data_IF_678524053378
#
_entry.id   IF_678524053378
#
_cell.length_a   1.000
_cell.length_b   1.000
_cell.length_c   1.000
_cell.angle_alpha   90.00
_cell.angle_beta   90.00
_cell.angle_gamma   90.00
#
_symmetry.space_group_name_H-M   'P 1'
#
loop_
_entity.id
_entity.type
_entity.pdbx_description
1 polymer ?
#
# COMPACT_ATOMS: atom_id res chain seq x y z
N UNK A 1 5.35 -18.49 -5.97
CA UNK A 1 4.16 -17.79 -6.09
C UNK A 1 3.75 -16.75 -5.19
N UNK A 2 2.71 -17.48 -4.67
CA UNK A 2 2.34 -16.27 -2.95
C UNK A 2 3.61 -14.95 -2.83
N UNK A 3 4.55 -15.55 -2.73
CA UNK A 3 5.58 -14.47 -2.38
C UNK A 3 5.61 -13.20 -3.27
N UNK A 4 5.52 -13.59 -4.70
CA UNK A 4 5.84 -13.18 -5.97
C UNK A 4 4.87 -12.18 -6.29
N UNK A 5 2.94 -12.77 -5.57
CA UNK A 5 2.52 -11.63 -5.47
C UNK A 5 2.23 -11.27 -4.66
N UNK A 6 2.49 -11.05 -3.08
CA UNK A 6 2.88 -10.30 -2.20
C UNK A 6 3.86 -9.08 -2.32
N UNK A 7 4.61 -9.45 -3.37
CA UNK A 7 5.94 -8.52 -3.61
C UNK A 7 5.47 -7.59 -4.71
N UNK A 8 4.66 -8.29 -6.14
CA UNK A 8 4.17 -7.25 -7.10
C UNK A 8 2.76 -6.69 -6.24
N UNK A 9 2.07 -6.73 -5.31
CA UNK A 9 0.80 -6.39 -4.87
C UNK A 9 1.17 -4.72 -4.28
N UNK A 10 2.67 -5.05 -3.24
CA UNK A 10 3.19 -4.35 -2.52
C UNK A 10 3.66 -2.62 -3.52
N UNK A 11 4.49 -3.73 -4.33
CA UNK A 11 5.20 -2.48 -5.33
C UNK A 11 4.41 -1.87 -6.39
N UNK A 12 3.72 -0.92 -5.85
CA UNK A 12 3.43 -0.01 -6.76
C UNK A 12 4.02 1.36 -6.72
N UNK A 13 3.27 1.95 -7.81
CA UNK A 13 3.71 3.81 -8.40
C UNK A 13 4.14 4.11 -7.26
N UNK A 14 3.48 4.16 -6.02
CA UNK A 14 3.95 5.03 -5.12
C UNK A 14 5.39 4.70 -4.53
N UNK A 15 5.97 3.52 -4.66
CA UNK A 15 7.00 3.07 -4.12
C UNK A 15 8.50 4.44 -5.15
N UNK A 16 8.04 4.47 -6.22
CA UNK A 16 9.16 5.39 -7.08
C UNK A 16 9.09 6.57 -7.17
N UNK A 17 7.37 7.10 -6.69
CA UNK A 17 7.47 8.57 -6.64
C UNK A 17 7.74 9.40 -5.05
N UNK A 18 6.89 8.62 -4.12
CA UNK A 18 6.84 9.19 -2.65
C UNK A 18 8.00 9.52 -1.72
N UNK A 19 9.44 8.34 -1.94
CA UNK A 19 10.52 8.78 -1.76
C UNK A 19 11.16 10.06 -1.92
N UNK A 20 11.26 10.44 -3.31
CA UNK A 20 11.64 11.63 -3.82
C UNK A 20 11.04 12.80 -3.16
N UNK A 21 10.17 12.70 -3.15
CA UNK A 21 9.07 14.00 -2.34
C UNK A 21 9.12 13.64 -0.80
N UNK A 22 8.96 12.81 -0.16
CA UNK A 22 9.47 12.75 1.35
C UNK A 22 11.03 13.14 1.32
N UNK A 23 11.64 12.38 0.83
CA UNK A 23 13.18 13.25 0.88
C UNK A 23 13.20 14.94 0.55
N UNK A 24 12.76 15.13 -0.62
CA UNK A 24 13.14 16.63 -1.00
C UNK A 24 12.06 17.69 0.35
N UNK A 25 10.72 17.19 0.75
CA UNK A 25 10.21 17.98 1.09
C UNK A 25 9.60 17.71 2.68
N UNK A 26 10.07 16.88 3.60
CA UNK A 26 9.82 16.23 4.83
C UNK A 26 10.89 16.02 5.65
N UNK A 27 11.76 14.85 5.38
CA UNK A 27 12.99 14.07 5.59
C UNK A 27 14.88 14.74 5.37
N UNK A 28 14.46 15.33 4.50
CA UNK A 28 15.97 15.54 3.80
C UNK A 28 16.47 13.78 3.95
N UNK A 29 17.87 14.18 3.92
CA UNK A 29 18.96 12.94 3.77
C UNK A 29 18.50 11.99 5.02
N UNK A 30 17.59 12.14 6.35
CA UNK A 30 17.18 11.43 6.89
C UNK A 30 16.22 10.58 6.89
N UNK A 31 15.56 10.24 5.42
CA UNK A 31 14.14 9.77 4.83
C UNK A 31 14.22 7.96 5.02
N UNK A 32 15.68 7.57 5.40
CA UNK A 32 16.11 6.43 5.35
C UNK A 32 15.99 5.91 6.63
N UNK A 33 16.15 6.45 7.76
CA UNK A 33 15.58 6.02 9.17
C UNK A 33 14.44 6.28 9.47
N UNK A 34 13.40 6.79 8.83
CA UNK A 34 11.74 7.18 8.73
C UNK A 34 11.25 6.24 7.39
N UNK A 35 12.06 5.39 6.55
CA UNK A 35 12.07 4.18 6.15
C UNK A 35 11.94 2.65 6.74
N UNK A 36 13.16 3.24 7.59
CA UNK A 36 13.59 1.91 8.18
C UNK A 36 12.70 1.51 9.70
N UNK A 37 12.06 2.69 9.98
CA UNK A 37 11.22 2.55 10.93
C UNK A 37 9.91 1.82 10.79
N UNK A 38 9.78 2.39 9.68
CA UNK A 38 8.13 2.12 8.71
C UNK A 38 8.54 0.96 8.16
N UNK A 39 9.32 -0.13 8.00
CA UNK A 39 9.96 -1.31 7.67
C UNK A 39 9.93 -2.14 8.90
N UNK A 40 10.42 -1.45 10.24
CA UNK A 40 10.10 -2.42 11.19
C UNK A 40 8.71 -2.65 11.76
N UNK A 41 7.74 -1.45 11.38
CA UNK A 41 6.50 -1.32 11.82
C UNK A 41 5.55 -3.16 10.94
N UNK A 42 6.17 -2.64 9.49
CA UNK A 42 5.84 -3.61 8.69
C UNK A 42 5.67 -4.89 9.00
N UNK A 43 6.97 -5.25 9.69
CA UNK A 43 7.52 -6.70 9.08
C UNK A 43 6.94 -6.63 10.95
N UNK A 44 6.78 -6.55 11.95
CA UNK A 44 5.74 -6.53 13.19
C UNK A 44 4.17 -6.87 12.85
N UNK A 45 3.80 -6.00 12.05
CA UNK A 45 2.41 -6.41 11.33
C UNK A 45 2.52 -7.50 10.67
N UNK A 46 3.19 -8.25 9.72
CA UNK A 46 3.57 -9.31 9.01
C UNK A 46 3.59 -9.98 10.02
N UNK A 47 4.23 -10.49 10.98
CA UNK A 47 4.39 -11.28 11.87
C UNK A 47 2.50 -11.66 12.24
N UNK A 48 2.07 -10.56 12.89
CA UNK A 48 0.66 -11.02 13.38
C UNK A 48 -0.43 -11.02 12.40
N UNK A 49 -0.18 -10.66 11.14
CA UNK A 49 -1.38 -10.83 10.21
C UNK A 49 -0.65 -12.43 9.66
N UNK A 50 0.73 -13.28 9.91
CA UNK A 50 0.94 -14.74 9.83
C UNK A 50 0.18 -15.17 10.28
N UNK A 51 0.70 -15.28 11.48
CA UNK A 51 -0.54 -15.78 12.89
C UNK A 51 -1.83 -15.96 12.57
N UNK A 52 -2.71 -14.84 12.44
CA UNK A 52 -4.25 -14.72 12.11
C UNK A 52 -4.46 -16.08 10.61
N UNK A 53 -3.49 -15.69 9.83
CA UNK A 53 -3.54 -16.24 8.44
C UNK A 53 -3.62 -17.85 8.51
N UNK A 54 -2.09 -18.35 9.69
CA UNK A 54 -2.35 -19.65 9.79
C UNK A 54 -3.50 -20.35 10.87
N UNK A 55 -4.21 -19.23 11.74
CA UNK A 55 -5.33 -19.93 12.63
C UNK A 55 -6.39 -19.83 11.86
N UNK A 56 -6.87 -18.84 10.51
CA UNK A 56 -7.97 -18.92 9.98
C UNK A 56 -7.96 -18.74 8.05
N UNK A 57 -7.83 -20.53 8.11
CA UNK A 57 -7.41 -20.95 6.87
C UNK A 57 -8.69 -20.52 5.61
N UNK A 58 -9.74 -19.35 5.62
CA UNK A 58 -10.45 -18.84 5.16
C UNK A 58 -9.69 -17.48 3.80
N UNK A 59 -10.02 -17.59 2.66
CA UNK A 59 -9.86 -16.69 1.95
C UNK A 59 -10.68 -15.00 2.59
N UNK A 60 -9.96 -14.13 3.16
CA UNK A 60 -10.44 -13.11 4.13
C UNK A 60 -9.36 -12.25 4.11
N UNK A 61 -9.45 -10.85 4.27
CA UNK A 61 -8.97 -9.81 4.31
C UNK A 61 -8.99 -9.56 5.80
N UNK A 62 -8.66 -7.99 6.18
CA UNK A 62 -8.26 -7.88 7.67
C UNK A 62 -9.70 -7.75 8.39
N UNK A 63 -11.08 -7.24 7.07
CA UNK A 63 -12.36 -7.41 7.87
C UNK A 63 -12.65 -9.02 8.26
N UNK A 64 -12.25 -9.80 7.39
CA UNK A 64 -12.62 -11.28 8.03
C UNK A 64 -12.17 -11.93 9.11
N UNK A 65 -11.17 -11.54 9.42
CA UNK A 65 -10.00 -11.46 10.27
C UNK A 65 -10.97 -10.74 11.86
N UNK A 66 -10.96 -9.42 11.73
CA UNK A 66 -11.35 -8.93 12.89
C UNK A 66 -12.88 -8.98 12.87
N UNK A 67 -13.53 -9.65 12.34
CA UNK A 67 -15.11 -10.24 12.20
C UNK A 67 -15.20 -11.66 13.56
N UNK A 68 -13.93 -12.41 13.33
CA UNK A 68 -13.79 -13.66 14.16
C UNK A 68 -13.14 -13.62 15.69
N UNK A 69 -12.32 -11.76 15.61
CA UNK A 69 -11.79 -12.20 16.93
C UNK A 69 -12.59 -11.23 17.55
N UNK A 70 -12.75 -9.68 17.21
CA UNK A 70 -13.32 -8.56 17.58
C UNK A 70 -15.16 -8.16 17.40
N UNK A 71 -15.50 -8.81 16.92
CA UNK A 71 -17.32 -9.48 16.55
C UNK A 71 -17.35 -8.11 15.51
N UNK A 72 -18.86 -8.19 15.39
CA UNK A 72 -19.30 -7.30 14.29
C UNK A 72 -19.52 -6.17 13.87
N UNK A 73 -19.35 -4.40 15.03
CA UNK A 73 -19.57 -3.62 14.99
C UNK A 73 -17.81 -2.60 14.59
N UNK A 74 -16.89 -4.15 15.57
CA UNK A 74 -15.67 -3.27 14.65
C UNK A 74 -15.54 -3.84 13.41
N UNK A 75 -15.55 -5.16 12.77
CA UNK A 75 -15.78 -5.65 11.33
C UNK A 75 -16.28 -4.67 10.40
N UNK A 76 -17.45 -3.96 10.90
CA UNK A 76 -18.55 -3.38 9.69
C UNK A 76 -17.35 -1.58 9.60
N UNK A 77 -17.19 -1.34 10.94
CA UNK A 77 -16.29 -0.09 10.72
C UNK A 77 -15.21 0.10 10.08
N UNK A 78 -14.00 -1.34 9.82
CA UNK A 78 -13.13 -1.88 9.14
C UNK A 78 -13.34 -2.03 8.13
N UNK A 79 -14.47 -2.67 7.40
CA UNK A 79 -15.24 -3.12 6.41
C UNK A 79 -14.78 -1.86 5.36
N UNK A 80 -15.84 -0.76 5.77
CA UNK A 80 -15.79 0.51 5.37
C UNK A 80 -14.70 1.56 5.36
N UNK A 81 -13.65 0.90 5.88
CA UNK A 81 -12.48 1.61 5.84
C UNK A 81 -11.63 1.56 4.90
N UNK A 82 -11.73 -0.36 4.65
CA UNK A 82 -10.78 -0.89 3.45
C UNK A 82 -11.64 -0.72 2.20
N UNK A 83 -12.99 -0.09 2.27
CA UNK A 83 -13.64 0.46 0.47
C UNK A 83 -12.93 1.70 0.27
N UNK A 84 -12.72 2.93 1.24
CA UNK A 84 -11.75 3.88 0.90
C UNK A 84 -10.67 4.10 0.47
N UNK A 85 -9.69 3.33 1.58
CA UNK A 85 -8.43 2.93 1.08
C UNK A 85 -8.22 2.26 -0.15
N UNK A 86 -8.95 1.16 -0.63
CA UNK A 86 -8.73 0.58 -2.20
C UNK A 86 -9.44 1.87 -3.14
N UNK A 87 -10.00 2.61 -3.17
CA UNK A 87 -10.27 3.72 -3.82
C UNK A 87 -9.52 4.58 -3.77
N UNK A 88 -9.10 5.10 -2.95
CA UNK A 88 -7.74 5.87 -2.65
C UNK A 88 -6.85 5.69 -3.15
N UNK A 89 -6.43 4.23 -2.94
CA UNK A 89 -5.67 3.46 -3.47
C UNK A 89 -4.99 3.73 -4.81
N UNK A 90 -6.78 2.94 -5.50
CA UNK A 90 -6.29 2.98 -7.17
C UNK A 90 -6.55 4.41 -7.95
N UNK A 91 -7.06 5.18 -6.94
CA UNK A 91 -6.78 6.94 -7.94
C UNK A 91 -5.25 7.69 -8.13
N UNK A 92 -4.64 6.97 -6.93
CA UNK A 92 -3.44 7.62 -6.81
C UNK A 92 -2.57 6.82 -7.85
N UNK A 93 -2.80 5.33 -7.86
CA UNK A 93 -1.88 4.54 -8.78
C UNK A 93 -2.17 5.07 -10.54
N UNK A 94 -3.88 5.65 -10.35
CA UNK A 94 -4.27 5.89 -11.91
C UNK A 94 -3.57 7.30 -12.05
N UNK A 95 -3.71 8.56 -11.07
CA UNK A 95 -2.99 9.73 -11.12
C UNK A 95 -1.21 9.48 -11.54
N UNK A 96 -0.56 8.61 -10.49
CA UNK A 96 0.53 7.88 -10.62
C UNK A 96 1.14 7.58 -12.20
N UNK A 97 0.60 7.26 -12.52
CA UNK A 97 0.58 6.35 -14.00
C UNK A 97 0.25 7.61 -14.85
N UNK A 98 -1.03 8.45 -14.91
CA UNK A 98 -0.95 9.79 -16.18
C UNK A 98 0.22 10.61 -15.68
N UNK A 99 0.82 11.04 -14.98
CA UNK A 99 1.64 11.89 -14.86
C UNK A 99 2.48 11.53 -15.51
N UNK A 100 2.99 9.82 -15.33
CA UNK A 100 4.24 9.47 -16.18
C UNK A 100 4.02 9.25 -17.59
N UNK A 101 3.00 8.55 -17.62
CA UNK A 101 2.43 8.66 -19.41
C UNK A 101 2.37 9.70 -19.78
N UNK A 102 1.83 10.88 -19.40
CA UNK A 102 1.81 12.28 -20.08
C UNK A 102 2.97 12.99 -20.92
N UNK A 103 3.80 13.09 -20.01
CA UNK A 103 5.51 13.11 -20.60
C UNK A 103 6.04 12.65 -21.65
N UNK A 104 5.81 11.29 -21.91
CA UNK A 104 6.02 10.15 -22.46
C UNK A 104 5.43 10.47 -23.93
N UNK A 105 4.24 10.67 -23.71
CA UNK A 105 3.61 10.77 -24.75
C UNK A 105 3.57 12.07 -25.89
N UNK A 106 3.67 13.50 -24.47
CA UNK A 106 4.54 14.65 -25.26
C UNK A 106 6.08 14.61 -25.66
N UNK A 107 6.76 13.68 -25.80
CA UNK A 107 7.78 13.59 -26.05
C UNK A 107 8.18 12.72 -26.97
N UNK A 108 7.15 11.79 -27.57
CA UNK A 108 7.38 10.89 -28.72
C UNK A 108 5.98 11.56 -29.71
N UNK A 109 4.95 12.75 -29.43
CA UNK A 109 4.23 13.75 -30.22
C UNK A 109 4.77 14.89 -30.48
N UNK A 110 5.99 15.04 -30.24
CA UNK A 110 6.77 16.50 -30.55
C UNK A 110 5.91 17.61 -30.13
N UNK A 111 5.12 17.91 -29.44
CA UNK A 111 4.51 18.79 -28.87
C UNK A 111 5.33 19.64 -27.42
N UNK A 112 6.17 20.58 -28.16
CA UNK A 112 7.17 21.14 -26.68
C UNK A 112 5.92 21.67 -25.46
#
# INVERSE_FOLDING_TARGET
DLIALGVGSTLGMGVYVLPGIVSRDIAGPGVVLSFLYAAYNALLTGFSYAELGARIPKAGSVYSYSYVTNGELVAYTIGWNLIIKYLTAGASVARGFSEHLAPLLGNIMGAK
#
